data_IF_565807282154
#
_entry.id   IF_565807282154
#
_cell.length_a   1.000
_cell.length_b   1.000
_cell.length_c   1.000
_cell.angle_alpha   90.00
_cell.angle_beta   90.00
_cell.angle_gamma   90.00
#
_symmetry.space_group_name_H-M   'P 1'
#
loop_
_entity.id
_entity.type
_entity.pdbx_description
1 polymer ?
#
# COMPACT_ATOMS: atom_id res chain seq x y z
N UNK A 1 14.62 -14.39 25.56
CA UNK A 1 14.23 -13.36 24.26
C UNK A 1 13.87 -12.06 24.51
N UNK A 2 13.98 -10.65 23.52
CA UNK A 2 13.88 -9.68 24.04
C UNK A 2 12.76 -9.48 23.22
N UNK A 3 11.43 -8.77 23.36
CA UNK A 3 10.49 -8.34 22.40
C UNK A 3 10.67 -6.75 22.55
N UNK A 4 11.07 -6.18 20.91
CA UNK A 4 11.01 -5.09 20.44
C UNK A 4 9.39 -4.93 20.21
N UNK A 5 8.91 -3.38 20.54
CA UNK A 5 7.67 -2.71 19.94
C UNK A 5 7.70 -1.49 18.97
N UNK A 6 7.33 -2.27 18.14
CA UNK A 6 7.09 -0.52 16.72
C UNK A 6 5.94 0.40 17.06
N UNK A 7 5.65 1.40 17.32
CA UNK A 7 4.85 2.40 17.05
C UNK A 7 4.28 2.31 15.66
N UNK A 8 2.81 2.02 15.42
CA UNK A 8 2.44 2.01 13.86
C UNK A 8 1.34 3.37 14.09
N UNK A 9 1.04 3.94 12.88
CA UNK A 9 -0.36 5.15 13.25
C UNK A 9 -1.30 4.39 11.87
N UNK A 10 -2.36 4.65 12.81
CA UNK A 10 -3.92 4.61 11.78
C UNK A 10 -4.11 5.85 11.52
N UNK A 11 -4.13 6.03 9.91
CA UNK A 11 -4.21 7.01 9.29
C UNK A 11 -5.95 7.14 8.46
N UNK A 12 -6.29 8.19 8.61
CA UNK A 12 -8.10 8.14 7.89
C UNK A 12 -8.02 8.76 6.95
N UNK A 13 -9.36 9.06 6.18
CA UNK A 13 -9.46 10.03 5.22
C UNK A 13 -10.92 9.88 4.66
N UNK A 14 -11.47 10.92 4.64
CA UNK A 14 -12.90 10.87 3.97
C UNK A 14 -13.31 11.24 2.56
N UNK A 15 -13.69 10.21 1.99
CA UNK A 15 -13.78 9.99 0.55
C UNK A 15 -14.72 11.18 -0.30
N UNK A 16 -15.36 11.98 0.33
CA UNK A 16 -16.36 13.13 0.11
C UNK A 16 -15.72 14.22 -1.39
N UNK A 17 -14.49 13.61 -2.13
CA UNK A 17 -14.21 14.61 -3.13
C UNK A 17 -13.31 13.35 -3.94
N UNK A 18 -13.49 14.34 -5.50
CA UNK A 18 -13.00 13.45 -6.27
C UNK A 18 -11.76 13.84 -6.54
N UNK A 19 -10.48 12.63 -6.17
CA UNK A 19 -9.59 12.49 -6.02
C UNK A 19 -9.06 12.12 -7.75
N UNK A 20 -9.01 13.04 -8.50
CA UNK A 20 -8.33 12.71 -10.06
C UNK A 20 -7.10 11.98 -9.56
N UNK A 21 -7.37 10.33 -10.33
CA UNK A 21 -5.93 9.70 -10.34
C UNK A 21 -4.86 10.40 -11.06
N UNK A 22 -3.66 10.57 -10.68
CA UNK A 22 -2.48 11.63 -11.94
C UNK A 22 -2.17 10.65 -12.59
N UNK A 23 -1.75 11.55 -13.61
CA UNK A 23 -0.97 10.73 -14.82
C UNK A 23 0.56 10.21 -14.27
N UNK A 24 0.58 9.33 -15.17
CA UNK A 24 2.07 8.57 -14.85
C UNK A 24 3.35 9.48 -15.83
N UNK A 25 4.50 9.75 -15.36
CA UNK A 25 5.64 9.92 -16.33
C UNK A 25 5.71 8.75 -17.23
N UNK A 26 5.84 9.13 -18.39
CA UNK A 26 6.35 8.41 -19.75
C UNK A 26 7.75 7.69 -18.70
N UNK A 27 8.24 6.64 -19.01
CA UNK A 27 7.64 5.64 -19.87
C UNK A 27 6.72 5.23 -18.87
N UNK A 28 6.36 5.23 -17.74
CA UNK A 28 5.38 4.45 -16.80
C UNK A 28 4.37 4.43 -17.32
N UNK A 29 3.31 3.55 -17.32
CA UNK A 29 2.09 2.99 -17.21
C UNK A 29 1.13 2.37 -15.73
N UNK A 30 0.10 2.60 -16.07
CA UNK A 30 -0.75 1.55 -15.26
C UNK A 30 -0.72 0.43 -15.79
N UNK A 31 -1.22 -0.79 -14.30
CA UNK A 31 -1.46 -2.39 -14.88
C UNK A 31 -2.47 -2.44 -13.55
N UNK A 32 -4.06 -2.70 -14.21
CA UNK A 32 -4.59 -3.00 -13.35
C UNK A 32 -4.58 -4.30 -12.14
N UNK A 33 -5.59 -4.73 -11.36
CA UNK A 33 -5.23 -5.98 -11.15
C UNK A 33 -5.66 -7.03 -12.25
N UNK A 34 -5.11 -7.70 -12.25
CA UNK A 34 -5.34 -9.25 -13.06
C UNK A 34 -4.78 -10.66 -11.96
N UNK A 35 -5.37 -11.64 -12.20
CA UNK A 35 -5.25 -12.72 -11.65
C UNK A 35 -4.09 -13.43 -11.27
N UNK A 36 -3.41 -13.53 -13.11
CA UNK A 36 -1.81 -13.75 -13.48
C UNK A 36 -0.91 -12.58 -12.36
N UNK A 37 -1.39 -11.69 -12.33
CA UNK A 37 -0.36 -10.46 -11.74
C UNK A 37 -0.11 -10.61 -10.40
N UNK A 38 -0.80 -11.70 -10.03
CA UNK A 38 -0.45 -12.03 -8.16
C UNK A 38 1.22 -12.02 -7.39
N UNK A 39 1.84 -12.68 -8.73
CA UNK A 39 3.29 -12.97 -8.57
C UNK A 39 3.73 -11.62 -9.01
N UNK A 40 3.55 -10.89 -9.87
CA UNK A 40 4.44 -9.88 -9.66
C UNK A 40 4.04 -8.07 -8.84
N UNK A 41 2.79 -8.57 -7.86
CA UNK A 41 2.49 -7.81 -7.01
C UNK A 41 3.43 -8.07 -5.78
N UNK A 42 3.39 -9.40 -5.47
CA UNK A 42 4.27 -9.81 -4.46
C UNK A 42 5.76 -9.62 -4.48
N UNK A 43 6.23 -9.33 -5.99
CA UNK A 43 7.84 -9.38 -6.20
C UNK A 43 8.02 -7.91 -6.05
N UNK A 44 7.12 -6.90 -6.39
CA UNK A 44 7.67 -5.55 -6.63
C UNK A 44 7.30 -5.21 -4.80
N UNK A 45 6.62 -5.55 -4.35
CA UNK A 45 6.04 -5.66 -2.68
C UNK A 45 7.61 -5.96 -2.16
N UNK A 46 7.84 -7.51 -2.74
CA UNK A 46 9.42 -7.36 -1.61
C UNK A 46 10.55 -6.85 -1.85
N UNK A 47 10.43 -6.32 -3.44
CA UNK A 47 11.83 -5.34 -3.67
C UNK A 47 11.81 -3.74 -3.12
N UNK A 48 10.52 -3.35 -2.45
CA UNK A 48 10.06 -2.31 -2.11
C UNK A 48 10.00 -2.17 -0.63
N UNK A 49 10.17 -3.29 -0.07
CA UNK A 49 9.82 -3.18 1.78
C UNK A 49 11.17 -4.29 1.89
N UNK A 50 11.96 -4.92 1.26
CA UNK A 50 13.01 -6.22 1.89
C UNK A 50 14.02 -5.14 2.41
N UNK A 51 14.61 -3.65 2.66
CA UNK A 51 15.41 -2.81 3.12
C UNK A 51 14.66 -1.92 3.99
N UNK A 52 13.47 -2.21 4.26
CA UNK A 52 12.96 -1.01 4.98
C UNK A 52 12.62 -1.50 5.98
N UNK A 53 12.46 -0.31 6.98
CA UNK A 53 11.99 -0.82 8.38
C UNK A 53 10.78 -1.72 8.58
N UNK A 54 9.25 -1.42 7.83
CA UNK A 54 8.04 -2.72 7.49
C UNK A 54 8.66 -3.91 7.50
N UNK A 55 9.83 -4.28 7.09
CA UNK A 55 10.16 -5.81 7.19
C UNK A 55 10.81 -6.10 8.10
N UNK A 56 11.34 -5.38 9.03
CA UNK A 56 11.75 -5.67 10.79
C UNK A 56 10.46 -5.72 11.21
N UNK A 57 8.89 -4.81 11.03
CA UNK A 57 7.73 -4.84 11.56
C UNK A 57 7.19 -6.16 11.25
N UNK A 58 7.41 -6.25 10.04
CA UNK A 58 6.39 -7.68 9.33
C UNK A 58 7.66 -8.47 8.50
N UNK A 59 8.23 -9.52 8.97
CA UNK A 59 9.30 -10.02 8.54
C UNK A 59 8.90 -10.98 7.27
N UNK A 60 7.71 -10.92 6.80
CA UNK A 60 6.87 -11.87 5.64
C UNK A 60 7.32 -10.60 4.24
N UNK A 61 7.59 -9.08 4.87
CA UNK A 61 7.85 -8.39 3.99
C UNK A 61 9.40 -8.32 3.40
N UNK A 62 10.64 -9.08 4.00
CA UNK A 62 11.49 -9.39 4.27
C UNK A 62 12.09 -10.37 3.24
N UNK A 63 10.92 -11.55 2.77
CA UNK A 63 10.91 -12.56 2.58
C UNK A 63 10.25 -12.34 1.09
N UNK A 64 11.00 -13.29 0.03
CA UNK A 64 10.06 -13.24 -1.40
C UNK A 64 8.63 -14.34 -0.88
N UNK A 65 8.88 -15.54 -0.33
CA UNK A 65 7.87 -16.12 -0.31
C UNK A 65 6.88 -15.44 0.72
N UNK A 66 7.07 -14.93 1.62
CA UNK A 66 6.49 -14.11 2.86
C UNK A 66 5.30 -13.10 2.18
N UNK A 67 6.02 -12.69 1.10
CA UNK A 67 5.64 -11.97 0.04
C UNK A 67 4.46 -11.75 -1.00
N UNK A 68 4.44 -13.55 -1.05
CA UNK A 68 3.90 -14.31 -2.66
C UNK A 68 2.49 -14.94 -1.57
N UNK A 69 2.97 -15.14 -0.31
CA UNK A 69 1.90 -16.23 0.50
C UNK A 69 0.73 -14.41 1.40
N UNK A 70 1.48 -13.48 1.70
CA UNK A 70 0.70 -12.26 1.82
C UNK A 70 -0.56 -12.25 0.60
N UNK A 71 0.26 -11.99 -0.39
CA UNK A 71 -0.59 -11.38 -1.50
C UNK A 71 -1.55 -12.07 -1.76
N UNK A 72 -1.43 -13.57 -1.59
CA UNK A 72 -2.39 -14.56 -1.64
C UNK A 72 -3.37 -14.71 -0.81
N UNK A 73 -3.42 -14.25 0.50
CA UNK A 73 -4.15 -13.83 1.49
C UNK A 73 -4.73 -12.94 1.54
N UNK A 74 -3.95 -11.64 0.81
CA UNK A 74 -4.99 -10.34 0.55
C UNK A 74 -5.73 -10.21 -0.28
N UNK A 75 -5.31 -11.33 -1.34
CA UNK A 75 -6.55 -11.71 -2.68
C UNK A 75 -7.98 -12.32 -2.18
N UNK A 76 -7.29 -13.51 -0.50
CA UNK A 76 -8.71 -14.32 -0.66
C UNK A 76 -9.46 -13.61 0.71
N UNK A 77 -9.43 -11.80 0.65
CA UNK A 77 -10.44 -11.24 1.82
C UNK A 77 -11.83 -11.34 0.91
N UNK A 78 -12.69 -11.59 1.71
CA UNK A 78 -13.91 -11.33 0.81
C UNK A 78 -14.15 -9.85 -0.07
N UNK A 79 -13.26 -9.05 1.05
CA UNK A 79 -13.73 -7.44 0.89
C UNK A 79 -12.24 -7.00 -0.41
N UNK A 80 -11.53 -8.31 -0.97
CA UNK A 80 -10.35 -7.86 -1.75
C UNK A 80 -11.18 -6.56 -3.26
N UNK A 81 -10.63 -5.72 -3.11
CA UNK A 81 -11.14 -4.69 -4.24
C UNK A 81 -10.20 -5.05 -5.44
N UNK A 82 -10.23 -5.34 -6.99
CA UNK A 82 -9.40 -4.88 -8.07
C UNK A 82 -9.50 -3.31 -8.44
N UNK A 83 -10.22 -2.70 -8.06
CA UNK A 83 -10.94 -1.35 -8.96
C UNK A 83 -9.86 -0.91 -7.79
N UNK A 84 -9.31 -0.68 -6.70
CA UNK A 84 -8.08 -0.35 -5.91
C UNK A 84 -6.93 -1.15 -5.81
N UNK A 85 -6.70 -1.92 -6.60
CA UNK A 85 -5.49 -2.83 -6.60
C UNK A 85 -4.83 -2.70 -7.92
N UNK A 86 -3.21 -1.84 -7.57
CA UNK A 86 -2.86 -1.48 -9.10
C UNK A 86 -1.19 -1.56 -9.04
N UNK A 87 -0.69 -2.34 -10.03
CA UNK A 87 0.84 -1.91 -10.37
C UNK A 87 1.05 -0.89 -11.49
N UNK A 88 2.38 -0.21 -11.14
CA UNK A 88 3.13 0.41 -11.91
C UNK A 88 3.72 -0.12 -12.75
N UNK A 89 3.69 -0.56 -14.34
CA UNK A 89 4.75 -1.17 -14.88
C UNK A 89 5.64 0.17 -15.74
N UNK A 90 6.84 -0.57 -15.78
CA UNK A 90 8.19 0.15 -16.45
C UNK A 90 8.81 -0.69 -17.57
N UNK A 91 10.09 -0.12 -18.13
CA UNK A 91 10.43 -0.93 -19.32
C UNK A 91 11.25 -1.69 -18.73
N UNK A 92 11.77 -1.96 -17.60
CA UNK A 92 11.92 -3.29 -17.21
C UNK A 92 10.92 -4.26 -16.34
N UNK A 93 10.11 -3.67 -15.84
CA UNK A 93 8.85 -4.53 -15.15
C UNK A 93 8.10 -3.79 -14.46
N UNK A 94 7.66 -4.51 -13.25
CA UNK A 94 6.87 -3.39 -12.25
C UNK A 94 7.86 -2.67 -11.27
N UNK A 95 7.68 -1.37 -10.96
CA UNK A 95 8.04 -0.46 -9.80
C UNK A 95 7.14 -0.06 -8.78
N UNK A 96 5.82 -0.19 -9.06
CA UNK A 96 5.43 0.01 -8.20
C UNK A 96 3.98 -0.84 -7.71
N UNK A 97 3.57 -0.63 -6.61
CA UNK A 97 2.35 -1.62 -6.22
C UNK A 97 1.09 -1.27 -4.76
N UNK A 98 0.25 -1.46 -4.85
CA UNK A 98 -1.34 -1.01 -4.03
C UNK A 98 -2.04 -1.99 -4.32
N UNK A 99 -2.66 -2.17 -2.89
CA UNK A 99 -3.92 -3.07 -2.33
C UNK A 99 -4.83 -2.81 -1.53
N UNK A 100 -6.04 -2.49 -2.53
CA UNK A 100 -7.16 -1.73 -1.78
C UNK A 100 -7.66 -3.16 -1.56
N UNK A 101 -8.59 -3.22 0.06
CA UNK A 101 -9.16 -4.38 0.58
C UNK A 101 -10.89 -3.62 0.76
N UNK A 102 -11.68 -3.74 0.58
CA UNK A 102 -13.48 -3.35 1.79
C UNK A 102 -13.34 -3.92 3.00
N UNK A 103 -13.16 -3.12 4.15
CA UNK A 103 -12.90 -3.39 5.56
C UNK A 103 -14.56 -3.54 5.69
N UNK A 104 -14.80 -3.24 7.37
CA UNK A 104 -16.15 -3.26 7.77
C UNK A 104 -16.86 -1.62 7.34
N UNK A 105 -18.21 -1.96 7.19
CA UNK A 105 -19.26 -1.23 6.63
C UNK A 105 -18.42 -0.46 5.24
N UNK A 106 -18.35 1.37 4.87
CA UNK A 106 -18.01 1.85 3.71
C UNK A 106 -16.79 2.16 4.07
N UNK A 107 -16.04 1.54 4.04
CA UNK A 107 -14.86 2.05 4.85
C UNK A 107 -13.69 1.00 3.79
N UNK A 108 -12.79 1.77 3.03
CA UNK A 108 -11.49 0.85 2.23
C UNK A 108 -10.36 0.85 3.06
N UNK A 109 -9.14 -0.06 3.24
CA UNK A 109 -8.13 -0.06 4.07
C UNK A 109 -7.48 -0.42 2.48
N UNK A 110 -6.35 0.49 2.63
CA UNK A 110 -5.43 0.60 2.10
C UNK A 110 -3.96 0.07 2.45
N UNK A 111 -3.21 -0.89 1.91
CA UNK A 111 -2.34 -2.08 2.34
C UNK A 111 -1.45 -2.00 1.19
N UNK A 112 0.17 -2.20 1.49
CA UNK A 112 1.26 -2.56 1.09
C UNK A 112 1.60 -0.94 0.27
N UNK A 113 1.36 -0.29 -0.15
CA UNK A 113 1.47 1.30 -0.48
C UNK A 113 3.25 0.77 -0.97
N UNK A 114 4.26 0.19 -2.10
CA UNK A 114 5.32 0.03 -2.32
C UNK A 114 6.00 0.64 -3.34
N UNK A 115 7.03 1.52 -3.71
CA UNK A 115 7.97 1.47 -4.99
C UNK A 115 9.26 1.14 -4.70
N UNK A 116 9.25 0.10 -5.66
CA UNK A 116 11.01 0.02 -5.78
C UNK A 116 11.91 1.05 -5.49
N UNK A 117 13.20 0.93 -4.83
CA UNK A 117 13.94 2.06 -4.18
C UNK A 117 14.76 2.71 -5.73
N UNK A 118 14.89 2.24 -7.09
CA UNK A 118 14.95 3.27 -8.59
C UNK A 118 14.77 4.17 -8.79
N UNK A 119 12.85 3.82 -8.44
CA UNK A 119 11.94 4.65 -9.04
C UNK A 119 11.38 5.60 -7.66
N UNK A 120 12.07 5.92 -6.43
CA UNK A 120 11.32 6.42 -5.48
C UNK A 120 11.92 8.39 -5.90
N UNK A 121 11.25 9.49 -5.32
CA UNK A 121 11.36 10.44 -5.53
C UNK A 121 10.61 11.04 -6.65
N UNK A 122 9.80 10.18 -7.42
CA UNK A 122 9.06 10.82 -8.92
C UNK A 122 7.89 10.81 -8.40
N UNK A 123 7.30 11.06 -7.17
CA UNK A 123 5.72 11.33 -6.73
C UNK A 123 5.33 9.62 -7.05
N UNK A 124 5.73 8.41 -7.50
CA UNK A 124 4.98 7.62 -7.71
C UNK A 124 4.09 6.84 -6.74
N UNK A 125 4.55 7.01 -5.25
CA UNK A 125 3.75 6.77 -4.15
C UNK A 125 2.37 7.02 -4.09
N UNK A 126 2.59 8.18 -4.28
CA UNK A 126 1.28 9.50 -4.20
C UNK A 126 0.09 9.20 -5.07
N UNK A 127 0.86 8.55 -6.18
CA UNK A 127 0.01 8.60 -7.63
C UNK A 127 -0.98 7.07 -7.17
N UNK A 128 -0.17 6.17 -6.80
CA UNK A 128 -0.98 5.03 -6.15
C UNK A 128 -1.84 4.63 -5.49
N UNK A 129 -1.59 5.99 -4.15
CA UNK A 129 -2.75 5.85 -2.99
C UNK A 129 -4.06 6.74 -3.87
N UNK A 130 -3.51 7.83 -4.51
CA UNK A 130 -4.71 9.09 -5.59
C UNK A 130 -5.92 7.89 -5.98
N UNK A 131 -4.51 6.88 -7.07
CA UNK A 131 -5.70 6.13 -7.67
C UNK A 131 -6.30 4.57 -6.92
N UNK A 132 -5.98 4.50 -6.09
CA UNK A 132 -6.40 3.50 -5.10
C UNK A 132 -7.72 4.26 -4.28
N UNK A 133 -7.04 5.42 -3.90
CA UNK A 133 -9.03 6.54 -3.37
C UNK A 133 -9.62 6.56 -3.93
N UNK A 134 -9.21 6.63 -5.94
CA UNK A 134 -10.41 6.64 -6.88
C UNK A 134 -11.19 5.42 -6.72
N UNK A 135 -10.61 4.26 -7.29
CA UNK A 135 -11.10 2.80 -6.62
C UNK A 135 -12.16 2.46 -5.62
N UNK A 136 -11.63 2.84 -4.48
CA UNK A 136 -12.75 3.02 -3.31
C UNK A 136 -14.22 4.36 -3.55
N UNK A 137 -14.12 5.52 -4.16
CA UNK A 137 -14.81 6.08 -4.60
C UNK A 137 -15.86 5.48 -5.64
N UNK A 138 -15.22 4.93 -7.01
CA UNK A 138 -16.02 4.35 -7.64
C UNK A 138 -16.69 2.91 -7.26
N UNK A 139 -16.28 2.15 -5.83
CA UNK A 139 -17.06 1.42 -4.89
C UNK A 139 -17.92 1.56 -3.81
N UNK A 140 -18.01 3.20 -3.83
CA UNK A 140 -19.32 3.64 -3.08
C UNK A 140 -19.01 3.55 -1.53
N UNK A 141 -17.64 3.82 -1.54
CA UNK A 141 -16.84 3.61 0.24
C UNK A 141 -16.60 5.02 0.20
N UNK A 142 -17.38 5.49 1.27
CA UNK A 142 -16.97 7.08 1.84
C UNK A 142 -15.71 7.11 2.75
N UNK A 143 -15.16 6.46 3.06
CA UNK A 143 -14.07 6.32 3.76
C UNK A 143 -13.41 5.73 3.57
N UNK A 144 -11.31 5.90 3.64
CA UNK A 144 -10.23 5.19 3.41
C UNK A 144 -9.46 5.02 4.56
N UNK A 145 -8.76 3.85 4.97
CA UNK A 145 -7.31 4.28 6.03
C UNK A 145 -6.27 3.63 5.89
N UNK A 146 -5.44 3.10 6.44
CA UNK A 146 -3.65 2.86 6.17
C UNK A 146 -3.37 2.75 7.64
N UNK A 147 -2.27 1.86 7.73
CA UNK A 147 -1.70 1.72 8.75
C UNK A 147 0.15 1.88 8.24
N UNK A 148 0.64 2.52 9.11
CA UNK A 148 1.99 3.15 8.72
C UNK A 148 2.85 2.83 10.24
N UNK A 149 4.24 2.44 10.06
CA UNK A 149 5.29 2.47 10.69
C UNK A 149 5.26 4.28 11.48
N UNK A 150 5.70 4.63 12.54
CA UNK A 150 5.79 5.99 13.03
C UNK A 150 7.29 6.16 13.17
N UNK A 151 8.40 5.32 12.67
CA UNK A 151 9.59 5.67 12.09
C UNK A 151 9.77 5.86 10.74
N UNK A 152 8.62 5.39 10.02
CA UNK A 152 8.74 5.64 8.58
C UNK A 152 8.23 7.18 8.04
N UNK A 153 9.01 7.79 8.45
CA UNK A 153 8.87 9.54 8.46
C UNK A 153 8.06 10.18 7.01
N UNK A 154 8.75 9.25 5.87
CA UNK A 154 8.69 9.86 4.58
C UNK A 154 7.04 9.05 4.47
N UNK A 155 7.09 8.15 4.71
CA UNK A 155 5.19 7.23 4.39
C UNK A 155 4.23 8.46 4.87
N UNK A 156 4.73 8.73 6.38
CA UNK A 156 3.73 9.74 7.14
C UNK A 156 3.62 10.99 6.40
N UNK A 157 4.72 11.44 6.25
CA UNK A 157 4.41 12.78 5.82
C UNK A 157 4.06 12.91 4.36
N UNK A 158 4.42 11.85 3.28
CA UNK A 158 2.82 11.64 2.81
C UNK A 158 1.56 11.67 2.88
N UNK A 159 1.64 10.81 2.85
CA UNK A 159 -0.18 10.23 3.95
C UNK A 159 -0.80 11.75 4.27
N UNK A 160 -0.01 12.53 4.99
CA UNK A 160 -0.31 13.71 5.74
C UNK A 160 -0.77 14.78 4.51
N UNK A 161 -0.02 14.86 3.98
CA UNK A 161 -0.09 15.85 2.68
C UNK A 161 -0.85 15.40 1.43
N UNK A 162 -2.12 14.00 1.33
CA UNK A 162 -2.77 13.48 1.09
C UNK A 162 -3.95 13.80 1.48
N UNK A 163 -3.98 14.54 2.56
CA UNK A 163 -4.92 14.66 3.63
C UNK A 163 -5.33 13.68 4.74
N UNK A 164 -4.86 12.50 4.51
CA UNK A 164 -4.81 11.50 5.72
C UNK A 164 -4.66 12.32 7.06
N UNK A 165 -5.52 12.00 8.38
CA UNK A 165 -5.59 12.17 9.65
C UNK A 165 -5.36 11.48 10.39
N UNK A 166 -3.96 11.57 11.67
CA UNK A 166 -4.27 10.34 12.89
C UNK A 166 -5.22 9.97 13.09
N UNK A 167 -6.03 8.73 13.32
CA UNK A 167 -7.43 8.68 13.82
C UNK A 167 -6.44 7.64 15.22
N UNK A 168 -5.82 6.51 15.33
CA UNK A 168 -5.48 5.65 16.21
C UNK A 168 -3.64 5.49 16.21
N UNK A 169 -3.21 5.66 17.62
CA UNK A 169 -1.46 4.95 17.17
C UNK A 169 -2.44 3.32 17.82
N UNK A 170 -1.37 2.27 17.46
CA UNK A 170 -0.70 0.75 17.86
C UNK A 170 0.24 0.70 18.04
N UNK A 171 0.81 -0.15 18.67
CA UNK A 171 1.78 -1.42 18.80
C UNK A 171 2.15 -2.28 18.18
N UNK A 172 2.82 -3.24 17.62
CA UNK A 172 2.90 -3.87 17.29
C UNK A 172 4.46 -4.87 18.07
N UNK A 173 4.24 -5.52 18.75
CA UNK A 173 5.55 -6.67 19.20
C UNK A 173 6.20 -7.53 18.14
N UNK A 174 7.37 -7.44 18.29
CA UNK A 174 8.42 -8.24 17.19
C UNK A 174 9.32 -9.20 18.27
N UNK A 175 9.40 -10.29 18.19
CA UNK A 175 9.92 -11.09 18.70
C UNK A 175 11.67 -10.97 18.18
N UNK A 176 12.68 -11.06 19.24
CA UNK A 176 14.11 -10.45 18.60
C UNK A 176 14.69 -11.69 18.56
#
# INVERSE_FOLDING_TARGET
>A
MAITYYKRLRMEIDLNGSALPRSLPEPLYWAPWDEPLLADHAEVKYLSFRSEIDAAVFPCLGDRYGCQRLMREIRRKPGFLPEATWLIAGPEGYVGTIQGVVDYGPIGAIQNVGVIPSYRGLGLGRALVDRALAGFIQAGLERAYLEVTAENRAAVQLYRSLGFRRAKTLYKAVDG
#
